data_IF_977515661150
#
_entry.id   IF_977515661150
#
_cell.length_a   1.000
_cell.length_b   1.000
_cell.length_c   1.000
_cell.angle_alpha   90.00
_cell.angle_beta   90.00
_cell.angle_gamma   90.00
#
_symmetry.space_group_name_H-M   'P 1'
#
loop_
_entity.id
_entity.type
_entity.pdbx_description
1 polymer ?
#
# COMPACT_ATOMS: atom_id res chain seq x y z
N UNK A 1 -30.84 -8.91 3.49
CA UNK A 1 -30.84 -8.48 4.51
C UNK A 1 -31.85 -7.69 4.92
N UNK A 2 -31.90 -7.52 6.22
CA UNK A 2 -32.94 -5.67 6.98
C UNK A 2 -32.51 -5.04 7.55
N UNK A 3 -33.25 -3.64 6.50
CA UNK A 3 -32.63 -2.59 6.75
C UNK A 3 -33.45 -1.48 7.94
N UNK A 4 -32.95 -1.29 8.85
CA UNK A 4 -33.46 -0.61 10.14
C UNK A 4 -33.26 0.86 9.51
N UNK A 5 -34.56 1.58 10.01
CA UNK A 5 -34.26 3.13 9.32
C UNK A 5 -34.11 3.98 10.06
N UNK A 6 -33.40 3.85 11.43
CA UNK A 6 -32.88 5.20 12.51
C UNK A 6 -31.48 4.65 12.25
N UNK A 7 -31.16 3.37 12.08
CA UNK A 7 -29.82 2.92 12.70
C UNK A 7 -28.66 2.55 11.84
N UNK A 8 -28.96 2.37 10.15
CA UNK A 8 -28.87 1.73 9.31
C UNK A 8 -28.48 2.73 8.15
N UNK A 9 -27.00 2.83 7.59
CA UNK A 9 -27.10 4.48 6.36
C UNK A 9 -27.62 3.49 5.17
N UNK A 10 -29.01 4.05 4.85
CA UNK A 10 -29.62 3.56 3.71
C UNK A 10 -29.97 4.53 2.64
N UNK A 11 -29.93 6.09 3.18
CA UNK A 11 -30.51 7.23 2.74
C UNK A 11 -29.47 7.98 1.79
N UNK A 12 -28.16 8.41 2.80
CA UNK A 12 -26.85 8.67 2.75
C UNK A 12 -25.92 8.13 3.08
N UNK A 13 -24.63 8.41 3.24
CA UNK A 13 -23.80 7.69 3.78
C UNK A 13 -23.51 8.25 5.56
N UNK A 14 -24.26 8.51 6.02
CA UNK A 14 -24.80 8.91 7.33
C UNK A 14 -26.07 8.06 8.09
N UNK A 15 -26.42 7.58 9.09
CA UNK A 15 -27.48 7.35 9.74
C UNK A 15 -28.60 8.09 9.96
N UNK A 16 -29.75 8.28 9.77
CA UNK A 16 -30.89 9.32 10.13
C UNK A 16 -30.95 9.53 11.56
N UNK A 17 -30.22 8.75 12.44
CA UNK A 17 -30.22 8.71 14.30
C UNK A 17 -29.33 9.82 14.33
N UNK A 18 -27.94 9.70 13.50
CA UNK A 18 -26.68 10.85 13.75
C UNK A 18 -27.14 12.03 12.78
N UNK A 19 -27.97 12.18 11.67
CA UNK A 19 -28.79 13.49 11.01
C UNK A 19 -29.63 14.32 12.47
N UNK A 20 -30.71 13.59 12.49
CA UNK A 20 -32.04 13.73 13.20
C UNK A 20 -31.73 13.04 14.86
N UNK A 21 -30.66 13.36 15.45
CA UNK A 21 -30.64 12.71 17.38
C UNK A 21 -32.12 13.17 17.98
N UNK A 22 -32.67 14.15 17.96
CA UNK A 22 -34.07 14.73 18.90
C UNK A 22 -34.99 13.95 18.36
N UNK A 23 -35.34 13.62 16.89
CA UNK A 23 -36.55 12.61 16.49
C UNK A 23 -35.89 11.78 16.62
N UNK A 24 -34.81 10.57 16.68
CA UNK A 24 -34.99 9.79 17.25
C UNK A 24 -35.19 9.38 18.24
N UNK A 25 -34.86 10.15 19.49
CA UNK A 25 -35.07 9.69 20.84
C UNK A 25 -36.68 10.07 20.91
N UNK A 26 -37.09 11.17 20.50
CA UNK A 26 -38.64 10.77 20.32
C UNK A 26 -39.80 10.01 19.62
N UNK A 27 -38.42 9.16 18.45
CA UNK A 27 -39.25 7.90 17.71
C UNK A 27 -39.89 6.95 18.95
N UNK A 28 -41.09 6.33 18.35
CA UNK A 28 -41.61 5.07 19.13
C UNK A 28 -40.94 3.88 18.20
N UNK A 29 -40.18 3.55 16.94
CA UNK A 29 -39.82 2.88 16.11
C UNK A 29 -38.49 3.17 15.88
N UNK A 30 -37.67 2.93 17.25
CA UNK A 30 -36.01 3.25 17.67
C UNK A 30 -35.66 2.43 16.21
N UNK A 31 -35.82 1.02 16.44
CA UNK A 31 -35.31 -0.22 16.15
C UNK A 31 -35.90 -0.90 14.77
N UNK A 32 -37.22 0.23 14.26
CA UNK A 32 -38.14 -0.85 12.90
C UNK A 32 -37.48 -0.85 11.73
N UNK A 33 -37.80 -1.71 10.90
CA UNK A 33 -37.29 -1.48 9.47
C UNK A 33 -37.60 -0.97 8.75
N UNK A 34 -36.90 -0.03 7.42
CA UNK A 34 -37.53 0.57 6.53
C UNK A 34 -39.00 -0.08 5.88
N UNK A 35 -38.94 -1.33 5.94
CA UNK A 35 -40.22 -1.81 5.12
C UNK A 35 -41.46 -2.07 6.11
N UNK A 36 -41.51 -1.72 7.23
CA UNK A 36 -42.42 -1.39 8.60
C UNK A 36 -43.16 -0.17 8.84
N UNK A 37 -41.84 1.03 8.27
CA UNK A 37 -41.99 2.20 8.77
C UNK A 37 -43.16 3.25 7.69
N UNK A 38 -44.28 2.25 7.17
CA UNK A 38 -45.34 2.84 6.02
C UNK A 38 -46.26 2.00 5.61
N UNK A 39 -47.15 2.31 4.30
CA UNK A 39 -47.66 1.21 3.85
C UNK A 39 -48.28 2.14 2.33
N UNK A 40 -48.25 0.76 1.64
CA UNK A 40 -48.52 1.39 0.14
C UNK A 40 -50.09 1.86 0.05
N UNK A 41 -50.79 2.69 -0.64
CA UNK A 41 -51.64 3.11 -1.21
C UNK A 41 -51.66 3.35 -2.28
N UNK A 42 -52.64 2.46 -3.14
CA UNK A 42 -51.73 2.11 -4.86
C UNK A 42 -50.35 1.98 -4.87
N UNK A 43 -49.94 2.50 -5.67
CA UNK A 43 -48.70 2.76 -6.79
C UNK A 43 -47.43 3.65 -5.46
N UNK A 44 -48.31 4.26 -4.68
CA UNK A 44 -47.37 5.57 -3.64
C UNK A 44 -47.27 4.85 -2.37
N UNK A 45 -45.80 4.56 -2.25
CA UNK A 45 -45.44 4.52 -0.45
C UNK A 45 -45.98 5.65 0.62
N UNK A 46 -46.51 5.23 1.05
CA UNK A 46 -46.99 6.51 2.45
C UNK A 46 -45.96 5.97 4.00
N UNK A 47 -45.28 7.10 4.23
CA UNK A 47 -44.66 7.18 5.69
C UNK A 47 -45.18 6.86 6.74
N UNK A 48 -45.32 6.43 7.84
CA UNK A 48 -45.81 6.74 9.22
C UNK A 48 -44.69 6.46 10.32
N UNK A 49 -44.86 8.29 10.58
CA UNK A 49 -44.05 8.36 11.72
C UNK A 49 -44.46 8.12 13.16
N UNK A 50 -44.11 7.47 14.35
CA UNK A 50 -44.46 7.39 15.44
C UNK A 50 -43.91 7.76 16.52
N UNK A 51 -44.36 9.23 17.21
CA UNK A 51 -43.74 9.85 18.11
C UNK A 51 -44.31 9.05 19.62
N UNK A 52 -43.35 9.54 20.46
CA UNK A 52 -43.59 8.80 22.12
C UNK A 52 -44.34 9.88 22.50
N UNK A 53 -44.57 11.32 22.81
CA UNK A 53 -45.47 12.43 22.46
C UNK A 53 -45.53 13.45 21.72
N UNK A 54 -46.19 14.90 21.90
CA UNK A 54 -46.23 15.80 20.97
C UNK A 54 -44.75 16.28 21.34
N UNK A 55 -44.64 16.82 19.34
CA UNK A 55 -43.42 17.38 19.63
C UNK A 55 -43.74 18.56 19.70
N UNK A 56 -42.38 19.37 19.77
CA UNK A 56 -42.22 20.82 20.13
C UNK A 56 -42.15 21.50 18.38
N UNK A 57 -42.43 23.09 17.90
CA UNK A 57 -42.20 23.70 16.92
C UNK A 57 -40.70 23.39 16.42
N UNK A 58 -39.68 23.20 16.90
CA UNK A 58 -38.75 22.71 16.33
C UNK A 58 -38.34 21.84 16.06
N UNK A 59 -38.78 20.59 16.98
CA UNK A 59 -38.90 18.85 16.53
C UNK A 59 -39.91 18.98 15.01
N UNK A 60 -41.03 20.03 14.70
CA UNK A 60 -42.07 19.43 13.83
C UNK A 60 -41.07 20.25 12.76
N UNK A 61 -39.99 21.47 12.14
CA UNK A 61 -39.29 21.45 11.44
C UNK A 61 -38.21 20.76 11.04
N UNK A 62 -37.59 19.90 11.80
CA UNK A 62 -37.02 18.77 11.23
C UNK A 62 -37.99 17.38 10.54
N UNK A 63 -39.06 17.25 11.45
CA UNK A 63 -40.15 16.16 10.71
C UNK A 63 -40.41 16.99 9.44
N UNK A 64 -40.41 17.90 9.10
CA UNK A 64 -40.58 18.50 7.72
C UNK A 64 -39.44 18.57 6.69
N UNK A 65 -38.64 18.53 7.24
CA UNK A 65 -36.70 17.92 6.29
C UNK A 65 -36.72 16.73 6.16
N UNK A 66 -36.65 15.97 7.18
CA UNK A 66 -36.70 14.46 7.51
C UNK A 66 -38.26 14.25 5.81
N UNK A 67 -39.26 14.09 6.34
CA UNK A 67 -40.55 13.77 5.10
C UNK A 67 -40.03 14.53 3.79
N UNK A 68 -39.03 15.65 3.48
CA UNK A 68 -38.84 15.76 1.73
C UNK A 68 -37.83 14.75 1.66
N UNK A 69 -36.78 14.49 2.76
CA UNK A 69 -35.71 13.58 2.12
C UNK A 69 -36.72 12.33 1.89
N UNK A 70 -37.59 11.60 2.27
CA UNK A 70 -38.25 10.45 2.33
C UNK A 70 -38.93 10.71 1.03
N UNK A 71 -39.36 11.75 0.41
CA UNK A 71 -40.19 11.48 -0.36
C UNK A 71 -39.73 11.33 -2.04
N UNK A 72 -38.26 10.91 -1.75
CA UNK A 72 -37.51 10.79 -2.43
C UNK A 72 -36.90 9.43 -2.52
N UNK A 73 -37.07 8.74 -1.32
CA UNK A 73 -36.44 7.50 -1.07
C UNK A 73 -37.63 6.89 -0.34
N UNK A 74 -38.31 6.09 -0.80
CA UNK A 74 -38.96 4.77 -0.69
C UNK A 74 -38.85 3.23 -1.13
N UNK A 75 -39.37 2.25 -0.48
CA UNK A 75 -38.86 0.82 -0.58
C UNK A 75 -39.73 0.59 -1.93
N UNK A 76 -39.19 -0.07 -3.00
CA UNK A 76 -39.40 -0.34 -4.36
C UNK A 76 -40.62 -1.90 -4.33
N UNK A 77 -41.82 -1.79 -4.52
CA UNK A 77 -42.61 -2.80 -4.53
C UNK A 77 -41.84 -4.19 -4.85
N UNK A 78 -41.71 -4.97 -4.24
CA UNK A 78 -41.28 -6.46 -4.83
C UNK A 78 -40.10 -6.88 -5.72
N UNK A 79 -39.06 -5.79 -5.35
CA UNK A 79 -37.47 -5.79 -5.31
C UNK A 79 -37.03 -6.53 -4.40
N UNK A 80 -35.66 -7.24 -4.23
CA UNK A 80 -35.03 -7.41 -3.29
C UNK A 80 -33.93 -6.48 -2.89
N UNK A 81 -33.66 -6.47 -1.48
CA UNK A 81 -32.43 -5.64 -1.01
C UNK A 81 -31.49 -5.85 -2.08
N UNK A 82 -30.64 -5.14 -2.06
CA UNK A 82 -29.09 -5.07 -3.09
C UNK A 82 -28.32 -4.09 -2.48
N UNK A 83 -27.11 -4.80 -2.23
CA UNK A 83 -25.98 -3.63 -1.97
C UNK A 83 -25.70 -2.99 -2.78
N UNK A 84 -25.68 -1.42 -2.72
CA UNK A 84 -25.11 -0.27 -3.80
C UNK A 84 -24.44 0.41 -3.21
N UNK A 85 -23.00 0.63 -4.48
CA UNK A 85 -21.80 1.46 -4.23
C UNK A 85 -22.29 2.60 -4.40
N UNK A 86 -22.50 3.78 -3.32
CA UNK A 86 -22.67 4.74 -3.31
C UNK A 86 -24.00 5.01 -4.38
N UNK A 87 -24.07 6.14 -5.31
CA UNK A 87 -25.39 6.03 -5.90
C UNK A 87 -25.20 5.51 -7.19
N UNK A 88 -24.16 4.29 -6.99
CA UNK A 88 -24.19 3.51 -8.17
C UNK A 88 -24.69 2.17 -8.33
N UNK A 89 -25.16 1.31 -9.26
CA UNK A 89 -25.75 -0.11 -9.26
C UNK A 89 -24.19 -0.99 -9.25
N UNK A 90 -23.40 -0.47 -10.02
CA UNK A 90 -22.07 -1.20 -10.53
C UNK A 90 -20.47 -0.69 -9.41
N UNK A 91 -20.20 -1.78 -8.65
CA UNK A 91 -18.50 -1.70 -7.89
C UNK A 91 -17.50 -1.39 -9.13
N UNK A 92 -16.72 -0.30 -8.67
CA UNK A 92 -15.38 -0.39 -9.40
C UNK A 92 -14.34 0.05 -8.96
N UNK A 93 -13.42 -0.63 -9.24
CA UNK A 93 -12.14 -0.53 -8.18
C UNK A 93 -11.70 0.93 -8.32
N UNK A 94 -11.85 1.55 -9.56
CA UNK A 94 -11.55 2.83 -9.11
C UNK A 94 -11.99 3.86 -8.43
N UNK A 95 -13.68 3.90 -8.22
CA UNK A 95 -14.15 4.40 -7.24
C UNK A 95 -13.75 4.06 -6.02
N UNK A 96 -13.62 2.68 -5.62
CA UNK A 96 -13.18 2.65 -4.70
C UNK A 96 -11.51 2.82 -4.00
N UNK A 97 -10.61 3.14 -5.28
CA UNK A 97 -9.66 3.48 -4.74
C UNK A 97 -9.66 4.82 -4.41
N UNK A 98 -10.46 5.62 -5.09
CA UNK A 98 -10.93 6.91 -4.71
C UNK A 98 -11.36 7.29 -3.46
N UNK A 99 -12.47 6.83 -2.89
CA UNK A 99 -13.11 6.83 -1.49
C UNK A 99 -11.94 6.39 -0.63
N UNK A 100 -11.09 5.18 -1.13
CA UNK A 100 -9.79 5.03 -0.03
C UNK A 100 -9.18 6.21 -0.01
N UNK A 101 -9.07 6.63 -0.92
CA UNK A 101 -7.87 8.09 -1.27
C UNK A 101 -8.37 9.03 -0.32
N UNK A 102 -9.76 9.60 -0.40
CA UNK A 102 -10.59 10.40 0.63
C UNK A 102 -10.61 9.98 2.31
N UNK A 103 -10.05 8.79 2.44
CA UNK A 103 -9.79 8.74 3.71
C UNK A 103 -8.78 8.76 3.99
N UNK A 104 -7.46 8.23 3.59
CA UNK A 104 -6.20 8.45 3.42
C UNK A 104 -5.71 9.96 3.41
N UNK A 105 -6.46 10.93 2.49
CA UNK A 105 -5.93 12.54 2.96
C UNK A 105 -6.11 13.18 4.04
N UNK A 106 -6.39 12.02 5.43
CA UNK A 106 -6.41 13.32 6.54
C UNK A 106 -4.82 13.04 7.56
N UNK A 107 -4.10 12.09 6.49
CA UNK A 107 -2.87 12.33 7.31
C UNK A 107 -1.32 12.01 6.04
N UNK A 108 -1.84 11.75 5.17
CA UNK A 108 -1.05 11.27 4.02
C UNK A 108 -0.86 12.58 3.16
N UNK A 109 0.68 12.92 3.51
CA UNK A 109 1.65 13.69 2.92
C UNK A 109 1.52 12.90 1.45
N UNK A 110 0.96 13.50 0.31
CA UNK A 110 1.72 12.33 -1.09
C UNK A 110 3.35 12.49 -1.64
N UNK A 111 3.79 11.36 -0.65
CA UNK A 111 4.95 10.89 -0.77
C UNK A 111 5.30 10.80 -2.65
N UNK A 112 6.16 11.54 -3.21
CA UNK A 112 5.79 11.72 -4.42
C UNK A 112 7.16 10.55 -4.70
N UNK A 113 7.32 9.64 -3.63
CA UNK A 113 8.11 7.95 -3.94
C UNK A 113 8.05 7.47 -5.06
N UNK A 114 6.57 7.59 -5.29
CA UNK A 114 6.70 6.61 -6.65
C UNK A 114 6.96 7.25 -7.77
N UNK A 115 7.39 8.69 -8.01
CA UNK A 115 7.49 8.75 -9.65
C UNK A 115 9.30 8.43 -9.59
N UNK A 116 9.94 8.48 -8.36
CA UNK A 116 11.28 8.45 -7.74
C UNK A 116 11.96 6.46 -8.25
N UNK A 117 10.53 5.98 -8.22
CA UNK A 117 11.24 4.44 -8.71
C UNK A 117 10.97 3.67 -9.53
N UNK A 118 9.76 4.21 -10.16
CA UNK A 118 9.50 4.24 -11.92
C UNK A 118 10.38 4.74 -12.82
N UNK A 119 11.82 4.79 -13.03
CA UNK A 119 12.55 4.97 -13.46
C UNK A 119 13.15 4.19 -14.86
N UNK A 120 12.40 2.97 -14.85
CA UNK A 120 12.55 2.36 -16.55
C UNK A 120 14.05 1.89 -16.71
N UNK A 121 14.92 1.62 -15.10
CA UNK A 121 16.10 1.11 -15.19
C UNK A 121 16.39 -0.44 -14.92
N UNK A 122 15.12 -0.68 -14.06
CA UNK A 122 15.54 -2.28 -13.71
C UNK A 122 13.92 -2.57 -14.18
N UNK A 123 14.63 -4.17 -14.30
CA UNK A 123 12.84 -4.97 -14.40
C UNK A 123 11.28 -4.16 -13.68
N UNK A 124 10.49 -4.59 -14.43
CA UNK A 124 9.18 -3.58 -13.65
C UNK A 124 8.80 -4.15 -12.17
N UNK A 125 9.29 -5.39 -12.21
CA UNK A 125 9.08 -6.79 -10.59
C UNK A 125 9.96 -6.31 -9.60
N UNK A 126 11.03 -5.60 -10.49
CA UNK A 126 12.22 -5.20 -9.31
C UNK A 126 11.76 -3.56 -8.88
N UNK A 127 11.22 -2.79 -9.67
CA UNK A 127 10.73 -1.36 -9.38
C UNK A 127 9.62 -1.44 -8.00
N UNK A 128 8.97 -2.74 -8.51
CA UNK A 128 7.81 -2.91 -8.03
C UNK A 128 7.76 -3.33 -6.74
N UNK A 129 8.58 -4.32 -6.04
CA UNK A 129 8.93 -4.60 -4.99
C UNK A 129 10.26 -3.33 -4.17
N UNK A 130 10.54 -2.36 -4.96
CA UNK A 130 11.64 -2.02 -4.26
C UNK A 130 10.21 -0.43 -3.80
N UNK A 131 8.97 -0.58 -4.29
CA UNK A 131 8.55 0.39 -4.08
C UNK A 131 7.12 0.12 -3.32
N UNK A 132 6.85 -1.41 -2.90
CA UNK A 132 6.47 -1.97 -1.70
C UNK A 132 7.25 -2.07 -0.56
N UNK A 133 8.75 -2.05 -0.64
CA UNK A 133 9.53 -2.03 0.48
C UNK A 133 9.68 -0.77 1.19
N UNK A 134 9.50 0.70 0.22
CA UNK A 134 9.43 1.70 0.68
C UNK A 134 8.09 2.14 1.60
N UNK A 135 6.92 1.43 0.99
CA UNK A 135 5.70 1.72 1.43
C UNK A 135 5.54 0.58 2.94
N UNK A 136 6.78 -0.07 3.42
CA UNK A 136 6.50 -0.61 4.22
C UNK A 136 6.28 -1.97 3.72
N UNK A 137 5.43 -2.92 2.88
CA UNK A 137 4.52 -3.44 2.61
C UNK A 137 5.08 -4.74 1.79
N UNK A 138 6.26 -5.07 2.24
CA UNK A 138 7.13 -6.61 2.49
C UNK A 138 6.76 -7.67 3.45
N UNK A 139 6.14 -8.76 3.13
CA UNK A 139 5.95 -9.71 3.62
C UNK A 139 7.74 -10.22 4.87
N UNK A 140 8.08 -9.56 5.46
CA UNK A 140 8.88 -10.01 6.26
C UNK A 140 8.06 -10.06 7.49
N UNK A 141 8.89 -10.95 8.81
CA UNK A 141 8.49 -11.46 9.39
C UNK A 141 7.94 -11.07 10.42
N UNK A 142 8.76 -9.54 10.74
CA UNK A 142 7.88 -9.11 11.42
C UNK A 142 6.18 -7.68 11.10
N UNK A 143 6.45 -8.17 9.15
CA UNK A 143 4.92 -7.77 8.64
C UNK A 143 4.16 -8.98 9.03
N UNK A 144 4.87 -10.50 9.56
CA UNK A 144 3.76 -11.53 9.09
C UNK A 144 3.25 -11.72 10.59
N UNK A 145 4.10 -11.27 11.81
CA UNK A 145 3.57 -11.15 13.29
C UNK A 145 2.88 -10.34 13.37
N UNK A 146 3.00 -8.96 13.11
CA UNK A 146 1.80 -7.81 13.11
C UNK A 146 0.58 -8.84 12.31
N UNK A 147 0.27 -9.22 11.05
CA UNK A 147 -0.94 -10.09 10.71
C UNK A 147 -1.24 -11.51 11.81
N UNK A 148 -0.44 -11.85 12.42
CA UNK A 148 -0.87 -12.85 13.20
C UNK A 148 -1.00 -14.30 12.86
N UNK A 149 0.30 -14.16 11.19
CA UNK A 149 0.50 -15.47 10.45
C UNK A 149 1.61 -16.02 11.32
N UNK A 150 2.51 -15.26 12.28
CA UNK A 150 3.54 -16.07 12.39
C UNK A 150 4.11 -15.15 14.04
N UNK A 151 4.56 -16.24 14.88
CA UNK A 151 4.34 -15.78 16.30
C UNK A 151 6.08 -14.83 16.38
N UNK A 152 5.96 -14.10 17.86
CA UNK A 152 7.21 -13.41 18.43
C UNK A 152 8.45 -14.02 18.20
N UNK A 153 8.24 -15.30 18.55
CA UNK A 153 9.41 -16.24 18.90
C UNK A 153 9.70 -16.47 17.16
N UNK A 154 8.77 -16.70 16.39
CA UNK A 154 9.54 -17.14 15.05
C UNK A 154 10.47 -15.89 14.10
N UNK A 155 10.03 -14.65 14.39
CA UNK A 155 11.13 -13.25 14.01
C UNK A 155 12.05 -13.13 14.14
N UNK A 156 12.96 -13.86 13.84
CA UNK A 156 14.39 -14.18 13.72
C UNK A 156 14.60 -13.89 12.15
N UNK A 157 15.88 -12.97 12.11
CA UNK A 157 16.05 -12.37 10.52
C UNK A 157 16.68 -13.97 10.23
N UNK A 158 16.38 -13.92 8.66
CA UNK A 158 16.20 -15.46 7.90
C UNK A 158 18.18 -15.17 7.58
N UNK A 159 18.67 -14.17 7.77
CA UNK A 159 20.28 -13.72 7.78
C UNK A 159 21.16 -14.11 8.72
N UNK A 160 20.71 -13.74 9.84
CA UNK A 160 21.83 -13.03 10.70
C UNK A 160 21.35 -14.29 11.94
N UNK A 161 20.05 -14.87 11.80
CA UNK A 161 19.54 -15.53 13.01
C UNK A 161 19.66 -14.70 14.28
N UNK A 162 19.83 -13.72 14.85
CA UNK A 162 20.34 -13.01 15.87
C UNK A 162 19.28 -11.63 16.13
N UNK A 163 18.73 -11.37 15.07
CA UNK A 163 17.92 -10.22 14.88
C UNK A 163 16.53 -10.55 14.92
N UNK A 164 15.17 -9.17 15.12
CA UNK A 164 14.44 -9.61 14.88
C UNK A 164 14.45 -9.42 13.00
N UNK A 165 13.32 -9.99 12.41
CA UNK A 165 13.51 -9.46 10.70
C UNK A 165 12.97 -8.14 10.27
N UNK A 166 12.59 -7.38 10.59
CA UNK A 166 12.37 -6.12 9.86
C UNK A 166 12.87 -6.02 8.67
N UNK A 167 12.02 -4.83 7.92
CA UNK A 167 12.50 -4.43 6.71
C UNK A 167 14.04 -3.91 6.47
N UNK A 168 14.30 -3.23 7.46
CA UNK A 168 15.69 -2.41 7.52
C UNK A 168 16.28 -3.27 8.09
N UNK A 169 16.61 -4.39 8.87
CA UNK A 169 17.64 -4.99 9.61
C UNK A 169 18.12 -6.25 8.40
N UNK A 170 16.59 -5.84 7.56
CA UNK A 170 16.58 -7.65 6.56
C UNK A 170 17.57 -6.77 5.19
N UNK A 171 17.14 -5.95 4.76
CA UNK A 171 17.66 -5.16 3.64
C UNK A 171 19.11 -4.45 3.88
N UNK A 172 19.17 -3.94 5.04
CA UNK A 172 20.46 -2.87 5.68
C UNK A 172 21.09 -3.48 6.41
N UNK A 173 20.70 -3.45 7.69
CA UNK A 173 21.10 -3.29 8.70
C UNK A 173 22.19 -4.84 9.61
N UNK A 174 21.63 -5.57 9.36
CA UNK A 174 22.29 -7.29 9.03
C UNK A 174 23.72 -7.40 8.70
N UNK A 175 24.34 -7.68 9.14
CA UNK A 175 25.43 -7.81 8.96
C UNK A 175 26.13 -8.38 7.68
N UNK A 176 25.28 -9.24 7.19
CA UNK A 176 25.18 -10.37 5.95
C UNK A 176 24.85 -9.10 4.94
N UNK A 177 23.89 -8.61 4.65
CA UNK A 177 23.19 -7.55 4.00
C UNK A 177 24.31 -5.98 3.74
N UNK A 178 24.86 -5.78 5.06
CA UNK A 178 25.53 -4.63 4.90
C UNK A 178 27.51 -5.26 4.37
N UNK A 179 27.44 -6.31 4.38
CA UNK A 179 28.48 -7.07 3.96
C UNK A 179 28.49 -6.84 2.31
N UNK A 180 27.31 -7.41 1.88
CA UNK A 180 26.85 -7.25 0.51
C UNK A 180 27.03 -5.70 -0.07
N UNK A 181 26.16 -4.87 0.61
CA UNK A 181 26.29 -3.35 0.42
C UNK A 181 28.07 -2.46 0.30
N UNK A 182 28.70 -3.02 1.25
CA UNK A 182 29.95 -2.57 1.03
C UNK A 182 30.79 -3.31 0.01
N UNK A 183 30.60 -4.30 -0.21
CA UNK A 183 31.08 -5.11 -1.35
C UNK A 183 30.64 -4.07 -2.84
N UNK A 184 29.09 -4.05 -3.00
CA UNK A 184 29.14 -3.56 -4.27
C UNK A 184 29.24 -1.93 -4.55
N UNK A 185 29.22 -1.25 -3.20
CA UNK A 185 29.33 0.04 -3.07
C UNK A 185 30.90 0.55 -3.34
N UNK A 186 31.87 -0.28 -3.15
CA UNK A 186 33.28 -0.42 -3.46
C UNK A 186 33.28 -0.66 -4.92
N UNK A 187 32.85 -1.62 -5.28
CA UNK A 187 32.53 -1.89 -6.51
C UNK A 187 32.42 -0.79 -7.80
N UNK A 188 31.23 -0.25 -7.02
CA UNK A 188 30.82 1.37 -8.06
C UNK A 188 31.42 2.74 -7.85
N UNK A 189 32.71 2.56 -6.75
CA UNK A 189 33.78 3.46 -5.92
C UNK A 189 32.26 4.56 -5.60
N UNK A 190 31.29 3.98 -4.71
CA UNK A 190 30.21 4.39 -3.79
C UNK A 190 30.98 4.59 -2.27
N UNK A 191 31.74 5.58 -2.26
CA UNK A 191 31.69 5.39 -0.38
C UNK A 191 30.45 5.68 0.79
N UNK A 192 30.25 4.60 1.37
CA UNK A 192 28.98 4.70 2.05
C UNK A 192 29.49 5.33 3.67
N UNK A 193 28.56 6.07 3.99
CA UNK A 193 28.41 7.26 5.12
C UNK A 193 27.25 6.71 6.22
N UNK A 194 28.58 6.18 7.37
CA UNK A 194 27.28 5.99 8.65
C UNK A 194 26.61 4.43 7.82
N UNK A 195 26.46 4.32 9.60
CA UNK A 195 25.25 2.83 9.25
C UNK A 195 23.78 3.17 8.78
N UNK A 196 23.68 3.55 7.90
CA UNK A 196 22.32 3.44 7.40
C UNK A 196 21.09 2.47 7.84
N UNK A 197 20.15 3.24 8.64
CA UNK A 197 19.32 1.86 9.70
C UNK A 197 17.84 2.27 9.43
N UNK A 198 17.77 2.66 8.18
CA UNK A 198 16.68 3.21 7.49
C UNK A 198 16.36 2.93 6.30
N UNK A 199 15.79 1.95 5.37
CA UNK A 199 15.35 1.77 4.16
C UNK A 199 15.28 2.62 3.10
N UNK A 200 14.05 3.75 3.71
CA UNK A 200 13.76 4.88 3.31
C UNK A 200 14.56 6.36 3.00
N UNK A 201 15.47 6.35 4.27
CA UNK A 201 16.37 7.49 4.14
C UNK A 201 17.43 6.35 3.33
N UNK A 202 18.32 5.42 3.13
CA UNK A 202 19.05 4.64 2.14
C UNK A 202 18.91 4.91 1.12
N UNK A 203 17.29 4.71 0.57
CA UNK A 203 17.47 5.02 -0.99
C UNK A 203 17.45 6.33 -1.38
N UNK A 204 16.53 7.64 -0.47
CA UNK A 204 16.45 8.71 -0.80
C UNK A 204 18.27 8.98 -1.19
N UNK A 205 18.96 9.18 -0.24
CA UNK A 205 20.48 9.01 0.03
C UNK A 205 21.24 8.82 -1.33
N UNK A 206 20.93 7.43 -1.79
CA UNK A 206 21.44 6.62 -2.54
C UNK A 206 21.05 7.33 -4.36
N UNK A 207 19.64 7.19 -4.35
CA UNK A 207 18.99 8.07 -5.33
C UNK A 207 19.40 9.62 -6.03
N UNK A 208 19.70 9.93 -4.58
CA UNK A 208 20.60 11.66 -4.54
C UNK A 208 21.65 11.72 -5.07
N UNK A 209 22.61 11.13 -5.29
CA UNK A 209 24.31 10.95 -5.73
C UNK A 209 24.31 11.28 -6.77
N UNK A 210 25.46 12.53 -6.86
CA UNK A 210 25.75 12.87 -8.17
C UNK A 210 26.70 12.12 -9.00
N UNK A 211 26.31 12.44 -9.73
CA UNK A 211 27.28 11.59 -10.88
C UNK A 211 27.67 12.27 -12.36
N UNK A 212 28.68 12.55 -12.79
CA UNK A 212 28.82 13.35 -13.78
C UNK A 212 28.12 12.76 -15.26
N UNK A 213 28.64 11.03 -15.16
CA UNK A 213 28.01 10.94 -16.00
C UNK A 213 26.84 10.05 -16.23
N UNK A 214 25.89 9.99 -17.04
CA UNK A 214 24.74 9.77 -17.61
C UNK A 214 24.53 8.14 -17.32
N UNK A 215 24.98 7.31 -17.98
CA UNK A 215 25.33 5.93 -18.03
C UNK A 215 25.68 5.31 -16.76
N UNK A 216 26.77 6.07 -15.75
CA UNK A 216 27.44 5.89 -14.67
C UNK A 216 26.38 5.94 -14.15
N UNK A 217 25.31 7.19 -13.37
CA UNK A 217 24.43 7.54 -12.55
C UNK A 217 23.38 6.18 -12.65
N UNK A 218 22.56 5.75 -14.22
CA UNK A 218 22.13 4.92 -14.04
C UNK A 218 22.23 3.70 -13.69
N UNK A 219 23.37 3.37 -14.01
CA UNK A 219 24.55 2.02 -13.34
C UNK A 219 24.48 2.23 -11.92
N UNK A 220 24.61 3.06 -11.12
CA UNK A 220 24.55 3.00 -9.57
C UNK A 220 23.11 3.08 -9.00
N UNK A 221 22.19 3.77 -9.86
CA UNK A 221 20.90 3.35 -9.40
C UNK A 221 20.56 2.32 -9.67
N UNK A 222 20.59 1.49 -10.82
CA UNK A 222 21.07 0.09 -10.93
C UNK A 222 20.98 -0.68 -9.98
N UNK A 223 22.38 -0.69 -9.13
CA UNK A 223 23.20 -1.38 -7.82
C UNK A 223 22.31 -1.68 -7.20
N UNK A 224 21.63 -0.20 -6.47
CA UNK A 224 20.65 -0.53 -5.75
C UNK A 224 19.75 -1.08 -5.54
N UNK A 225 19.27 -1.17 -7.26
CA UNK A 225 17.62 -2.21 -7.54
C UNK A 225 17.78 -3.72 -7.43
N UNK A 226 19.11 -3.83 -8.11
CA UNK A 226 19.62 -5.45 -8.35
C UNK A 226 20.08 -5.99 -6.82
N UNK A 227 20.73 -5.20 -5.90
CA UNK A 227 20.92 -5.09 -4.21
C UNK A 227 19.76 -5.74 -3.45
N UNK A 228 19.39 -4.65 -3.59
CA UNK A 228 17.62 -4.92 -3.16
C UNK A 228 17.04 -6.33 -3.24
N UNK A 229 16.77 -6.08 -5.09
CA UNK A 229 16.21 -7.62 -5.20
C UNK A 229 16.69 -8.66 -4.94
N UNK A 230 18.41 -8.96 -4.81
CA UNK A 230 18.75 -10.03 -4.41
C UNK A 230 18.79 -10.26 -3.00
N UNK A 231 19.02 -9.56 -2.01
CA UNK A 231 18.66 -9.76 -1.02
C UNK A 231 17.32 -10.60 -0.05
N UNK A 232 16.17 -9.47 -0.90
CA UNK A 232 14.91 -10.23 -1.01
C UNK A 232 14.61 -11.69 -1.58
N UNK A 233 15.25 -11.56 -2.60
CA UNK A 233 14.68 -13.16 -3.41
C UNK A 233 15.62 -14.09 -2.45
N UNK A 234 16.91 -13.54 -1.91
CA UNK A 234 18.09 -15.00 -1.28
C UNK A 234 17.39 -15.07 -0.30
N UNK A 235 16.34 -13.96 0.81
CA UNK A 235 15.43 -14.50 2.28
C UNK A 235 14.83 -15.24 1.83
N UNK A 236 14.09 -15.94 0.19
CA UNK A 236 12.82 -16.09 -0.33
C UNK A 236 13.04 -17.20 -0.09
N UNK A 237 14.12 -17.54 -0.80
CA UNK A 237 14.73 -18.52 -0.87
C UNK A 237 15.53 -19.63 -0.13
N UNK A 238 15.93 -18.91 1.35
CA UNK A 238 16.43 -19.54 2.40
C UNK A 238 15.03 -19.92 3.21
N UNK A 239 13.85 -19.15 3.39
CA UNK A 239 12.73 -19.21 3.51
C UNK A 239 11.20 -20.66 3.38
N UNK A 240 11.33 -20.51 1.86
CA UNK A 240 10.61 -21.23 0.86
C UNK A 240 11.52 -22.90 0.44
N UNK A 241 12.91 -22.34 1.04
CA UNK A 241 13.58 -23.71 0.02
C UNK A 241 15.07 -24.10 0.49
N UNK A 242 14.84 -23.84 1.74
CA UNK A 242 16.02 -24.08 3.05
C UNK A 242 17.54 -23.81 2.41
N UNK A 243 17.49 -22.96 1.74
CA UNK A 243 18.82 -22.68 0.94
C UNK A 243 19.43 -22.17 2.04
N UNK A 244 21.19 -22.38 2.30
CA UNK A 244 22.34 -21.99 3.02
C UNK A 244 22.62 -20.21 2.10
N UNK A 245 22.41 -19.12 2.71
CA UNK A 245 23.23 -17.90 2.56
C UNK A 245 24.93 -18.02 2.27
N UNK A 246 24.84 -17.94 0.91
CA UNK A 246 26.46 -17.95 0.34
C UNK A 246 27.16 -16.32 0.27
N UNK A 247 27.77 -15.80 0.84
CA UNK A 247 27.96 -14.43 0.23
C UNK A 247 29.08 -14.17 -0.61
N UNK A 248 29.60 -14.81 -1.24
CA UNK A 248 30.65 -14.60 -2.52
C UNK A 248 29.65 -14.98 -3.64
N UNK A 249 28.27 -15.67 -3.91
CA UNK A 249 27.42 -15.88 -4.76
C UNK A 249 26.77 -14.83 -4.76
N UNK A 250 26.33 -14.22 -3.65
CA UNK A 250 24.76 -13.13 -4.32
C UNK A 250 25.34 -12.04 -4.65
N UNK A 251 27.05 -11.45 -4.21
CA UNK A 251 27.78 -10.17 -4.89
C UNK A 251 27.95 -10.87 -6.08
N UNK A 252 28.27 -12.08 -6.69
CA UNK A 252 28.42 -12.23 -8.26
C UNK A 252 27.17 -12.33 -9.07
N UNK A 253 25.99 -12.97 -8.17
CA UNK A 253 24.55 -12.66 -8.88
C UNK A 253 24.27 -11.32 -8.85
N UNK A 254 24.74 -10.28 -8.05
CA UNK A 254 24.12 -9.03 -7.87
C UNK A 254 25.02 -8.40 -9.60
N UNK A 255 26.00 -8.60 -9.46
CA UNK A 255 26.98 -8.15 -10.83
C UNK A 255 26.20 -8.49 -12.12
N UNK A 256 26.01 -9.72 -12.08
CA UNK A 256 25.62 -10.44 -13.36
C UNK A 256 23.85 -9.75 -13.72
N UNK A 257 22.76 -9.63 -12.68
CA UNK A 257 21.85 -8.58 -12.62
C UNK A 257 21.78 -7.63 -13.09
N UNK A 258 22.73 -6.88 -13.00
CA UNK A 258 23.15 -5.10 -13.27
C UNK A 258 23.43 -5.39 -14.60
N UNK A 259 24.83 -6.30 -15.11
CA UNK A 259 25.09 -6.58 -16.59
C UNK A 259 24.21 -6.89 -17.28
N UNK A 260 23.48 -7.80 -17.07
CA UNK A 260 21.48 -8.36 -17.96
C UNK A 260 20.79 -7.56 -18.16
N UNK A 261 20.55 -6.72 -16.98
CA UNK A 261 19.27 -5.79 -17.18
C UNK A 261 19.74 -4.21 -17.87
N UNK A 262 21.06 -4.14 -17.74
CA UNK A 262 21.61 -2.95 -18.32
C UNK A 262 21.83 -3.31 -19.74
N UNK A 263 21.80 -4.21 -20.57
CA UNK A 263 21.30 -4.58 -21.71
C UNK A 263 20.35 -4.08 -22.44
N UNK A 264 18.97 -4.25 -21.27
CA UNK A 264 17.74 -3.64 -21.81
C UNK A 264 17.83 -1.89 -22.28
N UNK A 265 18.55 -1.37 -21.85
CA UNK A 265 19.29 -0.16 -22.11
C UNK A 265 18.84 0.72 -23.59
N UNK A 266 18.70 1.57 -24.34
CA UNK A 266 18.96 2.14 -25.25
C UNK A 266 20.31 3.17 -25.04
N UNK A 267 21.05 2.82 -24.44
CA UNK A 267 22.28 3.45 -23.94
C UNK A 267 23.30 2.32 -24.57
N UNK A 268 24.09 2.39 -25.75
CA UNK A 268 25.12 1.56 -25.93
C UNK A 268 25.98 0.97 -24.86
N UNK A 269 26.32 -0.15 -24.17
CA UNK A 269 27.08 -0.13 -23.46
C UNK A 269 28.22 -0.98 -23.64
N UNK A 270 29.52 -0.50 -24.54
CA UNK A 270 30.40 -1.04 -25.41
C UNK A 270 31.01 -1.92 -25.19
N UNK A 271 30.30 -3.23 -23.77
CA UNK A 271 31.22 -3.81 -23.15
C UNK A 271 29.94 -5.17 -23.18
N UNK A 272 30.69 -6.31 -23.79
CA UNK A 272 29.87 -7.51 -23.43
C UNK A 272 29.56 -7.73 -21.59
N UNK A 273 28.00 -8.49 -21.37
CA UNK A 273 27.85 -8.86 -19.97
C UNK A 273 29.06 -9.62 -19.47
N UNK A 274 30.02 -10.68 -19.31
CA UNK A 274 31.12 -11.09 -18.75
C UNK A 274 32.25 -9.59 -18.70
N UNK A 275 32.49 -9.19 -19.62
CA UNK A 275 33.31 -8.21 -19.37
C UNK A 275 32.78 -7.08 -18.65
N UNK A 276 31.47 -6.58 -18.22
CA UNK A 276 31.18 -5.48 -17.43
C UNK A 276 31.19 -5.96 -16.11
N UNK A 277 31.04 -7.67 -15.73
CA UNK A 277 30.85 -8.46 -14.64
C UNK A 277 32.33 -8.41 -14.00
N UNK A 278 33.47 -8.79 -15.16
CA UNK A 278 34.85 -8.98 -14.46
C UNK A 278 35.13 -8.03 -14.31
N UNK A 279 35.51 -6.76 -15.09
CA UNK A 279 35.37 -5.01 -14.64
C UNK A 279 34.63 -4.46 -13.49
N UNK A 280 33.78 -4.91 -12.91
CA UNK A 280 32.75 -4.39 -12.00
C UNK A 280 33.68 -3.17 -11.44
N UNK A 281 34.41 -3.81 -10.82
CA UNK A 281 34.83 -2.82 -9.49
C UNK A 281 35.93 -2.07 -10.31
N UNK A 282 35.91 -1.69 -11.90
CA UNK A 282 36.60 -0.54 -12.67
C UNK A 282 35.62 0.07 -13.22
N UNK A 283 34.11 0.22 -12.94
CA UNK A 283 33.37 1.19 -13.38
C UNK A 283 33.36 2.36 -12.93
N UNK A 284 34.06 2.86 -12.06
CA UNK A 284 34.33 4.74 -11.88
C UNK A 284 34.77 4.71 -12.67
N UNK A 285 35.81 3.59 -13.39
CA UNK A 285 37.23 4.23 -14.39
C UNK A 285 36.29 4.19 -15.95
N UNK A 286 35.38 2.98 -15.91
CA UNK A 286 34.81 2.48 -16.92
C UNK A 286 33.95 3.77 -18.34
N UNK A 287 33.81 5.01 -17.00
CA UNK A 287 32.40 5.65 -17.55
C UNK A 287 33.25 7.12 -16.70
N UNK A 288 33.90 7.56 -17.13
CA UNK A 288 34.81 8.45 -16.59
C UNK A 288 33.38 9.74 -16.50
#
# INVERSE_FOLDING_TARGET
>A
RKVRFWLDAWINEKTLKTEFPELFRQSAQQCELVSNMGWYEGPMWRWTLAWKSELTTEQQAQVITLQGILQHHHPRHNDKDQLRWGNKSNFCTKDLMTEVGKVDQRNVIVDNLASTVWMKVAPPKVEFMTWLALLGKLNTKEMLVRKGILTSEDNKCSFCQCNPETLDHLLLSCAISRNVWNNIAADIGVRLEEEQQCFRRFYEWWMTRYHPNKLRKKLCILSFFATTWSLWTKRNMIVFQDEVFEHQTICHIIKWRIALWSKAWKDIIPYSAEELVRNFHTIPRLFP
#
